data_IF_037008879084
#
_entry.id   IF_037008879084
#
_cell.length_a   1.000
_cell.length_b   1.000
_cell.length_c   1.000
_cell.angle_alpha   90.00
_cell.angle_beta   90.00
_cell.angle_gamma   90.00
#
_symmetry.space_group_name_H-M   'P 1'
#
loop_
_entity.id
_entity.type
_entity.pdbx_description
1 polymer ?
#
# COMPACT_ATOMS: atom_id res chain seq x y z
N UNK A 1 -10.09 -28.88 -5.40
CA UNK A 1 -8.99 -27.70 -5.96
C UNK A 1 -9.35 -27.19 -6.73
N UNK A 2 -9.81 -25.65 -6.91
CA UNK A 2 -9.53 -24.78 -8.00
C UNK A 2 -10.02 -23.54 -7.08
N UNK A 3 -9.73 -23.28 -5.72
CA UNK A 3 -10.12 -21.83 -5.46
C UNK A 3 -9.01 -20.85 -5.14
N UNK A 4 -8.71 -19.91 -5.49
CA UNK A 4 -7.92 -19.02 -5.82
C UNK A 4 -7.49 -18.47 -4.23
N UNK A 5 -6.11 -18.75 -3.94
CA UNK A 5 -5.50 -18.16 -2.48
C UNK A 5 -5.66 -16.61 -2.61
N UNK A 6 -6.64 -16.29 -1.55
CA UNK A 6 -6.90 -14.97 -1.12
C UNK A 6 -5.72 -13.92 -0.89
N UNK A 7 -4.96 -15.09 0.14
CA UNK A 7 -4.06 -14.55 1.00
C UNK A 7 -2.36 -14.02 0.43
N UNK A 8 -2.40 -14.68 -0.66
CA UNK A 8 -0.99 -15.05 -1.38
C UNK A 8 -1.25 -15.52 -2.82
N UNK A 9 0.24 -15.57 -3.59
CA UNK A 9 0.34 -16.11 -4.45
C UNK A 9 -0.10 -15.22 -6.09
N UNK A 10 -0.24 -13.56 -5.66
CA UNK A 10 -0.66 -13.00 -6.76
C UNK A 10 0.69 -12.63 -7.63
N UNK A 11 0.94 -12.70 -8.60
CA UNK A 11 1.74 -12.29 -9.11
C UNK A 11 1.33 -11.17 -10.33
N UNK A 12 2.10 -9.64 -9.31
CA UNK A 12 1.41 -8.25 -9.88
C UNK A 12 2.90 -7.49 -10.14
N UNK A 13 3.36 -6.83 -11.61
CA UNK A 13 4.20 -5.89 -11.45
C UNK A 13 3.98 -4.33 -10.17
N UNK A 14 5.23 -3.76 -9.97
CA UNK A 14 5.29 -2.64 -9.15
C UNK A 14 4.44 -1.46 -9.60
N UNK A 15 3.98 -1.39 -10.94
CA UNK A 15 3.49 -0.07 -11.19
C UNK A 15 1.83 -0.52 -11.23
N UNK A 16 1.38 -1.91 -11.54
CA UNK A 16 -0.34 -1.63 -10.96
C UNK A 16 -0.12 -2.05 -9.98
N UNK A 17 0.54 -2.67 -8.93
CA UNK A 17 0.53 -2.16 -7.21
C UNK A 17 0.61 -0.76 -7.09
N UNK A 18 1.35 0.05 -7.93
CA UNK A 18 0.96 1.56 -7.45
C UNK A 18 -0.45 2.15 -7.56
N UNK A 19 -1.07 1.85 -8.84
CA UNK A 19 -2.44 1.79 -9.45
C UNK A 19 -3.41 1.27 -8.30
N UNK A 20 -3.25 0.36 -7.27
CA UNK A 20 -4.25 -0.17 -6.49
C UNK A 20 -3.91 1.15 -5.55
N UNK A 21 -2.45 1.52 -5.26
CA UNK A 21 -2.60 2.68 -4.12
C UNK A 21 -3.00 3.79 -4.04
N UNK A 22 -3.54 4.02 -5.68
CA UNK A 22 -3.82 5.63 -6.22
C UNK A 22 -5.43 4.90 -6.08
N UNK A 23 -5.79 4.06 -6.63
CA UNK A 23 -7.31 3.92 -6.25
C UNK A 23 -7.56 4.24 -4.85
N UNK A 24 -6.96 3.85 -3.84
CA UNK A 24 -7.53 4.27 -2.45
C UNK A 24 -7.43 5.21 -2.69
N UNK A 25 -6.01 5.77 -2.98
CA UNK A 25 -6.04 7.89 -2.59
C UNK A 25 -6.68 8.31 -3.06
N UNK A 26 -7.30 8.17 -4.35
CA UNK A 26 -7.88 8.63 -5.23
C UNK A 26 -9.66 8.47 -4.68
N UNK A 27 -9.60 8.18 -3.36
CA UNK A 27 -11.61 7.37 -2.99
C UNK A 27 -12.29 6.38 -4.03
N UNK A 28 -11.22 5.62 -4.29
CA UNK A 28 -11.90 4.62 -5.40
C UNK A 28 -11.93 4.80 -6.59
N UNK A 29 -11.31 5.88 -6.78
CA UNK A 29 -11.22 5.93 -8.71
C UNK A 29 -10.07 6.08 -9.44
N UNK A 30 -9.85 5.55 -10.44
CA UNK A 30 -8.72 5.42 -11.06
C UNK A 30 -8.99 5.68 -13.00
N UNK A 31 -8.26 6.90 -13.42
CA UNK A 31 -8.73 7.40 -15.17
C UNK A 31 -9.92 7.56 -15.18
N UNK A 32 -10.71 8.29 -14.47
CA UNK A 32 -12.06 8.63 -14.05
C UNK A 32 -13.26 7.33 -14.08
N UNK A 33 -12.84 6.27 -13.71
CA UNK A 33 -13.66 4.94 -13.35
C UNK A 33 -13.65 4.51 -11.80
N UNK A 34 -14.83 4.50 -11.45
CA UNK A 34 -14.65 3.83 -9.97
C UNK A 34 -14.58 2.88 -9.86
N UNK A 35 -13.69 2.01 -9.11
CA UNK A 35 -13.68 0.76 -8.69
C UNK A 35 -14.03 -0.29 -7.55
N UNK A 36 -13.70 0.69 -6.39
CA UNK A 36 -14.02 1.08 -4.80
C UNK A 36 -14.52 1.92 -4.39
N UNK A 37 -15.84 1.26 -3.73
CA UNK A 37 -16.79 2.65 -3.25
C UNK A 37 -16.03 3.63 -2.17
N UNK A 38 -16.29 4.86 -2.12
CA UNK A 38 -15.39 6.12 -1.23
C UNK A 38 -15.73 5.44 0.37
N UNK A 39 -16.75 5.10 0.11
CA UNK A 39 -17.08 4.78 1.95
C UNK A 39 -16.53 3.55 2.32
N UNK A 40 -16.24 2.36 1.42
CA UNK A 40 -14.88 1.54 1.34
C UNK A 40 -13.80 2.19 2.02
N UNK A 41 -12.94 2.71 0.97
CA UNK A 41 -11.69 3.40 1.08
C UNK A 41 -11.38 4.36 2.19
N UNK A 42 -12.42 4.86 2.91
CA UNK A 42 -12.35 5.67 4.13
C UNK A 42 -12.81 4.34 5.06
N UNK A 43 -13.40 3.75 4.97
CA UNK A 43 -13.46 2.42 6.32
C UNK A 43 -12.01 1.92 6.30
N UNK A 44 -11.02 1.93 5.37
CA UNK A 44 -9.80 1.10 5.45
C UNK A 44 -8.84 1.88 5.94
N UNK A 45 -8.79 3.10 5.87
CA UNK A 45 -8.14 4.50 6.16
C UNK A 45 -8.28 4.17 7.45
N UNK A 46 -9.92 4.59 8.23
CA UNK A 46 -10.18 4.57 9.35
C UNK A 46 -9.80 3.38 10.29
N UNK A 47 -10.06 1.98 10.09
CA UNK A 47 -10.04 0.71 10.94
C UNK A 47 -8.65 -0.11 10.88
N UNK A 48 -7.66 0.45 9.34
CA UNK A 48 -6.79 -0.23 8.70
C UNK A 48 -7.10 -1.94 8.25
N UNK A 49 -7.79 -2.18 7.89
CA UNK A 49 -8.34 -3.57 7.22
C UNK A 49 -7.05 -3.80 6.20
N UNK A 50 -7.02 -3.38 4.94
CA UNK A 50 -6.07 -3.85 3.95
C UNK A 50 -4.92 -3.18 3.76
N UNK A 51 -4.84 -1.99 4.68
CA UNK A 51 -3.81 -1.54 4.67
C UNK A 51 -3.93 -0.50 6.28
N UNK A 52 -2.45 -1.02 6.82
CA UNK A 52 -2.54 -0.33 8.31
C UNK A 52 -1.42 0.98 8.14
N UNK A 53 -2.04 1.67 8.96
CA UNK A 53 -1.03 3.05 9.29
C UNK A 53 -0.06 2.78 10.44
N UNK A 54 1.12 3.10 9.21
CA UNK A 54 2.91 2.58 9.62
C UNK A 54 3.23 3.75 10.27
N UNK A 55 2.83 5.52 9.60
CA UNK A 55 3.12 6.64 10.40
C UNK A 55 1.96 7.30 10.01
N UNK A 56 1.64 8.46 10.73
CA UNK A 56 0.62 9.58 10.65
C UNK A 56 0.48 9.54 8.92
N UNK A 57 -1.00 9.82 8.93
CA UNK A 57 -1.36 9.33 7.04
C UNK A 57 -0.15 8.93 6.26
N UNK A 58 0.40 7.88 6.60
CA UNK A 58 1.41 6.95 6.26
C UNK A 58 0.30 5.51 6.24
N UNK A 59 0.28 4.64 5.23
CA UNK A 59 -0.63 3.61 5.39
C UNK A 59 -0.55 2.38 4.00
N UNK A 60 0.08 1.45 4.74
CA UNK A 60 0.99 0.33 3.94
C UNK A 60 0.33 -1.23 4.17
N UNK A 61 0.78 -1.67 2.93
CA UNK A 61 0.39 -3.59 3.16
C UNK A 61 1.60 -4.02 2.57
N UNK A 62 2.25 -5.24 3.27
CA UNK A 62 3.81 -5.74 3.11
C UNK A 62 3.16 -6.91 2.70
N UNK A 63 4.21 -7.99 1.95
CA UNK A 63 4.19 -9.18 1.77
C UNK A 63 5.45 -9.90 2.26
N UNK A 64 5.59 -10.93 2.70
CA UNK A 64 6.44 -11.92 3.36
C UNK A 64 8.16 -11.88 3.00
N UNK A 65 8.19 -11.06 1.51
CA UNK A 65 9.52 -11.36 1.32
C UNK A 65 10.39 -9.91 1.21
N UNK A 66 9.34 -8.92 1.71
CA UNK A 66 9.55 -7.56 1.82
C UNK A 66 8.84 -6.85 0.19
N UNK A 67 7.58 -7.54 -0.31
CA UNK A 67 6.98 -6.54 -1.53
C UNK A 67 6.67 -5.44 -0.57
N UNK A 68 5.90 -4.26 -0.67
CA UNK A 68 5.34 -3.38 -0.25
C UNK A 68 4.75 -2.82 -1.14
N UNK A 69 3.53 -2.23 -0.57
CA UNK A 69 2.37 -0.85 -1.06
C UNK A 69 2.36 -0.22 -0.06
N UNK A 70 2.67 1.21 -0.05
CA UNK A 70 2.88 2.30 0.45
C UNK A 70 1.95 3.47 -0.07
N UNK A 71 0.67 3.92 0.80
CA UNK A 71 0.00 5.53 0.74
C UNK A 71 0.44 6.18 1.64
N UNK A 72 0.58 7.02 0.77
CA UNK A 72 1.05 8.77 1.72
C UNK A 72 0.00 9.83 1.48
N UNK A 73 -0.88 9.89 2.43
CA UNK A 73 -2.03 10.93 2.44
C UNK A 73 -2.10 12.78 2.48
N UNK A 74 -0.25 12.37 3.25
CA UNK A 74 -0.24 14.14 3.78
C UNK A 74 0.63 14.49 2.69
N UNK A 75 1.47 13.31 1.35
CA UNK A 75 2.37 14.06 0.48
C UNK A 75 1.39 14.06 -0.64
N UNK A 76 -0.32 13.13 -1.00
CA UNK A 76 -0.40 12.51 -2.06
C UNK A 76 -0.02 11.59 -2.68
N UNK A 77 0.93 10.86 -2.07
CA UNK A 77 1.72 9.83 -2.85
C UNK A 77 1.45 8.36 -2.61
N UNK A 78 1.77 7.61 -3.47
CA UNK A 78 2.46 5.80 -3.85
C UNK A 78 3.21 5.75 -4.26
N UNK A 79 3.69 4.69 -3.14
CA UNK A 79 5.24 4.09 -3.67
C UNK A 79 5.02 2.52 -3.14
N UNK A 80 5.59 2.28 -4.40
CA UNK A 80 5.51 0.72 -4.54
C UNK A 80 6.88 -0.40 -4.96
N UNK A 81 6.65 -1.04 -4.38
CA UNK A 81 8.67 -1.92 -4.44
C UNK A 81 8.29 -3.37 -4.18
N UNK A 82 9.36 -4.01 -4.86
CA UNK A 82 8.81 -5.35 -4.75
C UNK A 82 10.91 -5.65 -4.34
N UNK A 83 10.72 -6.60 -2.99
CA UNK A 83 11.96 -7.35 -3.02
C UNK A 83 11.56 -8.91 -2.96
N UNK A 84 13.09 -9.56 -2.89
CA UNK A 84 13.06 -11.24 -2.14
C UNK A 84 14.09 -10.76 -1.01
N UNK A 85 13.75 -10.63 0.04
CA UNK A 85 14.12 -10.35 0.96
C UNK A 85 13.88 -11.18 2.56
N UNK A 86 14.61 -12.38 2.51
CA UNK A 86 14.68 -13.23 3.48
C UNK A 86 15.64 -13.06 4.64
N UNK A 87 16.21 -12.14 5.01
CA UNK A 87 17.44 -11.51 6.28
C UNK A 87 16.66 -10.27 6.87
N UNK A 88 15.66 -9.47 6.30
CA UNK A 88 15.03 -8.58 7.00
C UNK A 88 15.50 -6.92 6.62
N UNK A 89 15.83 -6.90 5.61
CA UNK A 89 16.48 -5.58 4.67
C UNK A 89 15.69 -4.95 4.20
N UNK A 90 14.48 -5.42 3.88
CA UNK A 90 12.93 -4.69 3.68
C UNK A 90 12.62 -3.52 4.87
N UNK A 91 13.12 -4.12 6.26
CA UNK A 91 12.49 -3.26 6.76
C UNK A 91 13.37 -2.00 7.48
N UNK A 92 14.26 -1.75 6.48
CA UNK A 92 15.36 -0.13 6.67
C UNK A 92 14.72 0.27 5.60
N UNK A 93 14.15 -0.04 4.04
CA UNK A 93 13.27 0.73 3.38
C UNK A 93 12.35 1.33 3.98
N UNK A 94 11.53 0.55 4.75
CA UNK A 94 10.32 1.07 5.55
C UNK A 94 10.53 1.90 6.28
N UNK A 95 11.57 1.78 6.99
CA UNK A 95 12.11 2.79 7.83
C UNK A 95 12.77 4.40 7.49
N UNK A 96 13.55 4.29 6.67
CA UNK A 96 13.70 5.14 5.78
C UNK A 96 12.62 6.22 5.30
N UNK A 97 11.84 5.52 4.82
CA UNK A 97 10.36 6.00 4.37
C UNK A 97 9.60 6.48 5.65
N UNK A 98 9.92 5.84 6.20
CA UNK A 98 9.07 6.37 7.27
C UNK A 98 9.81 7.78 8.36
N UNK A 99 10.95 7.40 8.45
CA UNK A 99 11.67 8.64 8.85
C UNK A 99 11.55 9.93 8.23
N UNK A 100 11.69 9.90 6.63
CA UNK A 100 11.20 10.89 5.56
C UNK A 100 10.60 11.63 5.48
N UNK A 101 9.02 10.86 5.82
CA UNK A 101 7.85 11.39 6.03
C UNK A 101 7.53 11.93 7.19
N UNK A 102 8.50 11.39 8.03
CA UNK A 102 7.78 12.21 9.70
C UNK A 102 9.18 13.88 9.68
N UNK A 103 9.63 13.80 8.56
CA UNK A 103 10.48 15.18 8.71
C UNK A 103 10.04 16.35 7.74
N UNK A 104 8.93 16.12 7.83
CA UNK A 104 8.02 17.27 6.81
C UNK A 104 7.24 18.27 7.93
N UNK A 105 7.53 18.29 9.26
CA UNK A 105 6.64 19.06 9.91
C UNK A 105 7.20 20.02 10.34
#
# INVERSE_FOLDING_TARGET
>A
MGYSMGATGLYIRTPDMAKLGLIYLDGGVFEGRRFISKEWCDIVFKRGYELKEIAPGCYAKGGMCGQMLLVDRSNSAVVAWMGYDNDGYSERMRRFISESTSLSV
#
